data_IF_149389197418
#
_entry.id   IF_149389197418
#
_cell.length_a   1.000
_cell.length_b   1.000
_cell.length_c   1.000
_cell.angle_alpha   90.00
_cell.angle_beta   90.00
_cell.angle_gamma   90.00
#
_symmetry.space_group_name_H-M   'P 1'
#
loop_
_entity.id
_entity.type
_entity.pdbx_description
1 polymer ?
#
# COMPACT_ATOMS: atom_id res chain seq x y z
N UNK A 1 -5.83 15.74 17.51
CA UNK A 1 -6.52 16.62 18.37
C UNK A 1 -7.32 17.05 17.10
N UNK A 2 -8.60 17.79 17.40
CA UNK A 2 -9.45 17.90 15.94
C UNK A 2 -10.31 19.20 16.25
N UNK A 3 -10.76 19.55 15.61
CA UNK A 3 -12.15 20.80 15.45
C UNK A 3 -13.40 19.91 15.53
N UNK A 4 -14.33 20.34 16.10
CA UNK A 4 -15.68 19.61 15.50
C UNK A 4 -16.74 20.76 15.41
N UNK A 5 -17.20 20.80 14.56
CA UNK A 5 -18.61 22.12 14.14
C UNK A 5 -19.64 21.54 14.19
N UNK A 6 -20.71 21.30 14.87
CA UNK A 6 -21.96 20.56 14.18
C UNK A 6 -23.06 21.91 13.81
N UNK A 7 -24.02 21.72 12.93
CA UNK A 7 -24.56 22.37 12.52
C UNK A 7 -26.03 21.75 12.39
N UNK A 8 -26.61 22.18 12.60
CA UNK A 8 -28.23 21.57 12.96
C UNK A 8 -29.22 22.49 12.15
N UNK A 9 -30.28 21.70 11.21
CA UNK A 9 -31.11 21.93 10.42
C UNK A 9 -32.11 22.62 11.60
N UNK A 10 -33.01 24.09 10.85
CA UNK A 10 -34.43 23.77 11.56
C UNK A 10 -35.91 23.27 10.95
N UNK A 11 -35.17 22.58 10.17
CA UNK A 11 -36.31 21.75 9.41
C UNK A 11 -35.74 20.24 8.88
N UNK A 12 -36.50 19.18 8.74
CA UNK A 12 -35.63 18.17 8.50
C UNK A 12 -35.36 17.75 6.54
N UNK A 13 -34.12 18.26 6.44
CA UNK A 13 -33.58 18.46 5.29
C UNK A 13 -32.23 17.45 5.08
N UNK A 14 -33.01 16.61 3.71
CA UNK A 14 -32.54 15.38 3.41
C UNK A 14 -31.08 15.54 2.58
N UNK A 15 -29.72 15.45 3.30
CA UNK A 15 -28.72 15.69 2.46
C UNK A 15 -28.39 14.57 2.07
N UNK A 16 -27.81 14.01 0.63
CA UNK A 16 -27.30 12.83 0.04
C UNK A 16 -25.99 13.08 -0.54
N UNK A 17 -26.08 12.18 -1.46
CA UNK A 17 -24.50 11.98 -1.92
C UNK A 17 -24.47 13.32 -3.20
N UNK A 18 -26.12 13.02 -3.83
CA UNK A 18 -25.67 14.48 -5.10
C UNK A 18 -25.62 15.47 -4.60
N UNK A 19 -26.20 15.44 -3.52
CA UNK A 19 -26.03 17.20 -3.01
C UNK A 19 -24.80 17.79 -2.06
N UNK A 20 -24.15 16.88 -1.95
CA UNK A 20 -22.31 16.80 -1.03
C UNK A 20 -21.74 17.21 -2.15
N UNK A 21 -21.82 15.74 -3.30
CA UNK A 21 -20.67 16.03 -4.73
C UNK A 21 -21.23 17.35 -5.32
N UNK A 22 -22.08 18.10 -5.55
CA UNK A 22 -22.46 19.30 -6.07
C UNK A 22 -21.94 20.87 -5.92
N UNK A 23 -22.71 20.18 -4.26
CA UNK A 23 -21.64 21.26 -3.13
C UNK A 23 -20.33 21.52 -2.83
N UNK A 24 -19.77 20.37 -3.04
CA UNK A 24 -18.31 20.05 -3.16
C UNK A 24 -17.70 20.31 -4.76
N UNK A 25 -17.96 20.43 -5.69
CA UNK A 25 -18.00 20.86 -7.18
C UNK A 25 -17.88 22.47 -6.85
N UNK A 26 -19.08 23.14 -6.47
CA UNK A 26 -19.11 24.56 -6.56
C UNK A 26 -17.84 25.16 -5.52
N UNK A 27 -17.95 24.51 -4.12
CA UNK A 27 -16.19 25.33 -3.70
C UNK A 27 -14.99 24.87 -4.34
N UNK A 28 -14.92 23.95 -5.33
CA UNK A 28 -13.78 23.83 -5.92
C UNK A 28 -12.93 22.11 -5.25
N UNK A 29 -13.90 21.78 -4.20
CA UNK A 29 -13.55 20.70 -3.49
C UNK A 29 -13.71 19.67 -4.07
N UNK A 30 -12.76 18.32 -3.55
CA UNK A 30 -12.68 17.19 -3.88
C UNK A 30 -13.81 16.12 -3.32
N UNK A 31 -14.59 15.25 -3.25
CA UNK A 31 -14.97 14.55 -2.36
C UNK A 31 -15.01 13.54 -2.35
N UNK A 32 -14.46 12.08 -1.39
CA UNK A 32 -13.96 10.86 -1.28
C UNK A 32 -14.40 10.22 -0.04
N UNK A 33 -14.05 9.14 0.30
CA UNK A 33 -13.89 8.17 1.48
C UNK A 33 -12.43 7.82 1.70
N UNK A 34 -12.34 7.34 2.86
CA UNK A 34 -11.34 7.10 3.15
C UNK A 34 -11.19 5.36 3.77
N UNK A 35 -10.28 4.59 2.87
CA UNK A 35 -9.90 3.04 3.05
C UNK A 35 -9.39 2.28 4.17
N UNK A 36 -9.29 1.15 4.66
CA UNK A 36 -8.32 0.87 6.26
C UNK A 36 -7.31 0.95 5.97
N UNK A 37 -7.00 1.60 5.30
CA UNK A 37 -5.11 2.17 4.82
C UNK A 37 -5.23 3.38 5.03
N UNK A 38 -6.51 4.19 5.57
CA UNK A 38 -6.95 5.94 5.09
C UNK A 38 -6.28 6.76 4.07
N UNK A 39 -6.28 5.54 2.68
CA UNK A 39 -6.00 6.26 1.88
C UNK A 39 -7.17 6.77 0.95
N UNK A 40 -7.45 7.63 -0.24
CA UNK A 40 -8.22 8.11 -0.75
C UNK A 40 -9.35 7.14 -1.22
N UNK A 41 -10.62 7.23 -1.05
CA UNK A 41 -11.10 5.97 -2.28
C UNK A 41 -12.34 6.81 -3.07
N UNK A 42 -12.89 6.46 -4.01
CA UNK A 42 -14.44 6.76 -4.61
C UNK A 42 -15.30 6.16 -3.94
N UNK A 43 -16.43 6.88 -3.54
CA UNK A 43 -17.53 6.44 -2.99
C UNK A 43 -18.09 6.03 -3.79
N UNK A 44 -18.93 4.56 -3.72
CA UNK A 44 -19.84 3.78 -4.97
C UNK A 44 -20.98 3.22 -3.99
N UNK A 45 -21.56 4.09 -2.98
CA UNK A 45 -22.54 3.75 -2.42
C UNK A 45 -23.40 4.27 -3.15
N UNK A 46 -24.90 4.41 -1.73
CA UNK A 46 -26.02 5.03 -2.04
C UNK A 46 -26.19 6.52 -2.07
N UNK A 47 -27.44 6.83 -2.41
CA UNK A 47 -27.82 8.29 -2.21
C UNK A 47 -28.02 8.80 -0.40
N UNK A 48 -28.34 7.90 0.53
CA UNK A 48 -28.05 7.93 1.48
C UNK A 48 -26.71 7.81 2.24
N UNK A 49 -26.23 8.98 2.65
CA UNK A 49 -24.82 9.46 3.38
C UNK A 49 -24.89 9.05 4.81
N UNK A 50 -25.89 8.59 5.66
CA UNK A 50 -26.08 9.04 7.31
C UNK A 50 -24.81 7.86 7.84
N UNK A 51 -24.03 8.46 8.59
CA UNK A 51 -23.13 7.38 9.55
C UNK A 51 -21.90 7.33 8.05
N UNK A 52 -21.97 7.64 7.42
CA UNK A 52 -20.18 7.73 6.49
C UNK A 52 -19.51 8.84 6.70
N UNK A 53 -18.33 8.83 6.72
CA UNK A 53 -17.73 9.32 7.23
C UNK A 53 -16.74 10.17 5.59
N UNK A 54 -17.33 11.41 4.94
CA UNK A 54 -16.20 12.01 3.93
C UNK A 54 -14.99 12.47 4.36
N UNK A 55 -14.13 12.82 3.21
CA UNK A 55 -13.34 13.94 3.08
C UNK A 55 -13.18 14.80 2.21
N UNK A 56 -13.31 16.34 2.20
CA UNK A 56 -13.59 17.11 1.50
C UNK A 56 -12.18 17.94 1.47
N UNK A 57 -11.44 18.34 0.32
CA UNK A 57 -10.23 18.94 0.07
C UNK A 57 -10.32 19.77 -0.81
N UNK A 58 -9.06 20.74 -1.13
CA UNK A 58 -9.39 21.47 -2.14
C UNK A 58 -8.13 20.74 -3.78
N UNK A 59 -9.29 20.86 -4.65
CA UNK A 59 -8.72 20.00 -5.97
C UNK A 59 -7.38 21.00 -6.50
N UNK A 60 -6.98 22.16 -5.68
CA UNK A 60 -5.95 22.36 -6.13
C UNK A 60 -4.43 22.30 -5.91
N UNK A 61 -4.76 22.36 -4.50
CA UNK A 61 -3.62 21.69 -3.10
C UNK A 61 -4.34 20.79 -2.24
N UNK A 62 -3.03 19.69 -2.51
CA UNK A 62 -3.88 18.30 -1.80
C UNK A 62 -2.82 18.12 -0.19
N UNK A 63 -3.59 18.97 0.67
CA UNK A 63 -3.21 18.82 2.25
C UNK A 63 -3.95 17.56 2.72
N UNK A 64 -4.81 18.42 3.87
CA UNK A 64 -5.36 17.22 4.27
C UNK A 64 -6.74 17.37 4.05
N UNK A 65 -7.76 18.24 4.35
CA UNK A 65 -8.81 18.48 3.80
C UNK A 65 -9.38 18.77 5.24
N UNK A 66 -10.83 18.22 5.33
CA UNK A 66 -11.79 18.21 6.78
C UNK A 66 -12.70 16.57 6.27
N UNK A 67 -12.71 16.47 7.09
CA UNK A 67 -14.11 15.88 7.18
C UNK A 67 -15.58 16.03 7.43
N UNK A 68 -16.39 15.50 6.61
CA UNK A 68 -17.85 15.90 6.82
C UNK A 68 -18.80 14.14 6.70
N UNK A 69 -19.73 14.31 7.92
CA UNK A 69 -20.86 13.22 8.03
C UNK A 69 -22.26 14.05 8.72
N UNK A 70 -22.91 13.01 8.09
CA UNK A 70 -24.24 13.28 8.37
C UNK A 70 -24.90 12.78 9.10
N UNK A 71 -25.14 12.85 10.26
CA UNK A 71 -25.96 12.11 11.77
C UNK A 71 -27.78 11.30 11.00
N UNK A 72 -27.67 10.69 12.18
CA UNK A 72 -29.45 10.16 11.67
C UNK A 72 -30.72 11.16 11.76
N UNK A 73 -30.66 11.94 12.53
CA UNK A 73 -31.49 13.55 12.33
C UNK A 73 -31.04 14.89 10.88
N UNK A 74 -30.16 14.06 10.53
CA UNK A 74 -29.73 14.99 8.63
C UNK A 74 -28.96 16.13 9.69
N UNK A 75 -28.27 16.37 10.72
CA UNK A 75 -27.49 17.24 11.31
C UNK A 75 -26.14 17.03 10.85
N UNK A 76 -25.17 18.12 10.29
CA UNK A 76 -24.02 17.79 9.46
C UNK A 76 -22.57 18.04 10.93
N UNK A 77 -22.21 17.30 11.09
CA UNK A 77 -20.85 17.43 11.98
C UNK A 77 -19.54 17.38 11.02
N UNK A 78 -18.99 18.29 10.94
CA UNK A 78 -17.68 18.72 10.34
C UNK A 78 -16.68 18.60 11.40
N UNK A 79 -15.30 17.64 10.78
CA UNK A 79 -14.19 17.82 11.54
C UNK A 79 -12.85 18.55 11.25
N UNK A 80 -11.97 19.24 11.72
CA UNK A 80 -10.86 19.83 11.49
C UNK A 80 -9.58 19.13 12.28
N UNK A 81 -9.10 18.21 11.20
CA UNK A 81 -8.29 17.56 11.99
C UNK A 81 -6.70 18.27 12.41
N UNK A 82 -6.21 18.51 13.76
CA UNK A 82 -4.61 19.20 13.56
C UNK A 82 -3.33 18.11 13.92
N UNK A 83 -2.14 18.67 13.17
CA UNK A 83 -2.00 19.84 12.31
C UNK A 83 -2.65 19.56 11.22
N UNK A 84 -2.74 21.07 11.01
CA UNK A 84 -3.33 21.57 9.25
C UNK A 84 -2.83 22.73 9.12
N UNK A 85 -2.94 22.76 7.41
CA UNK A 85 -2.49 23.75 6.68
C UNK A 85 -3.37 25.19 6.71
N UNK A 86 -2.74 26.40 6.72
CA UNK A 86 -3.48 27.65 6.65
C UNK A 86 -5.07 27.42 5.63
N UNK A 87 -4.46 27.01 4.46
CA UNK A 87 -5.60 26.38 3.71
C UNK A 87 -7.09 25.61 3.87
N UNK A 88 -6.12 24.82 4.86
CA UNK A 88 -7.82 23.72 5.76
C UNK A 88 -8.64 24.55 6.53
N UNK A 89 -7.76 25.31 6.91
CA UNK A 89 -8.44 26.08 7.79
C UNK A 89 -9.76 27.22 7.01
N UNK A 90 -8.66 27.72 6.19
CA UNK A 90 -10.01 28.59 5.44
C UNK A 90 -10.70 28.29 4.66
N UNK A 91 -10.70 26.53 3.52
CA UNK A 91 -11.46 25.78 2.92
C UNK A 91 -12.95 25.33 3.77
N UNK A 92 -12.58 25.11 5.22
CA UNK A 92 -13.37 24.80 6.48
C UNK A 92 -14.11 25.49 6.56
N UNK A 93 -13.94 26.91 7.34
CA UNK A 93 -14.60 27.72 7.28
C UNK A 93 -15.36 28.47 6.52
N UNK A 94 -15.05 28.50 5.87
CA UNK A 94 -15.56 28.87 4.04
C UNK A 94 -16.83 27.74 3.93
N UNK A 95 -16.88 26.23 4.22
CA UNK A 95 -17.83 25.82 3.95
C UNK A 95 -18.63 25.64 5.09
N UNK A 96 -18.58 26.17 5.84
CA UNK A 96 -19.86 26.13 7.35
C UNK A 96 -20.55 27.38 6.50
N UNK A 97 -19.62 28.41 6.45
CA UNK A 97 -20.43 29.79 5.91
C UNK A 97 -21.09 29.67 4.76
N UNK A 98 -20.97 29.27 3.74
CA UNK A 98 -21.67 28.96 2.79
C UNK A 98 -22.67 28.18 2.65
N UNK A 99 -22.46 27.27 3.77
CA UNK A 99 -23.42 25.85 3.91
C UNK A 99 -24.46 26.71 4.96
N UNK A 100 -24.25 27.17 5.84
CA UNK A 100 -25.35 28.23 7.01
C UNK A 100 -26.17 29.25 6.18
N UNK A 101 -25.20 29.89 5.33
CA UNK A 101 -26.44 31.02 4.34
C UNK A 101 -26.70 30.26 3.62
N UNK A 102 -26.52 28.76 2.72
CA UNK A 102 -27.48 28.39 2.03
C UNK A 102 -28.93 27.58 2.36
N UNK A 103 -29.28 27.77 3.55
CA UNK A 103 -29.93 27.45 4.37
C UNK A 103 -30.47 27.49 5.37
N UNK A 104 -30.42 29.24 5.84
CA UNK A 104 -30.57 30.11 6.58
C UNK A 104 -30.01 29.66 7.85
N UNK A 105 -29.69 28.90 8.09
CA UNK A 105 -28.84 28.24 9.51
C UNK A 105 -28.10 29.70 10.25
N UNK A 106 -28.67 30.63 11.15
CA UNK A 106 -27.99 31.81 11.74
C UNK A 106 -26.87 31.47 11.99
N UNK A 107 -26.37 30.11 13.34
CA UNK A 107 -25.69 29.95 14.27
C UNK A 107 -25.01 28.08 14.13
N UNK A 108 -23.67 27.84 14.28
CA UNK A 108 -23.39 26.89 14.21
C UNK A 108 -22.54 26.16 15.62
N UNK A 109 -22.52 25.15 16.23
CA UNK A 109 -21.77 25.16 18.01
C UNK A 109 -20.17 24.61 17.29
N UNK A 110 -19.55 25.18 17.90
CA UNK A 110 -18.01 24.23 18.07
C UNK A 110 -17.40 24.17 19.15
N UNK A 111 -16.87 22.80 19.21
CA UNK A 111 -16.71 22.55 20.81
C UNK A 111 -17.59 22.53 21.49
N UNK A 112 -19.00 22.60 22.01
CA UNK A 112 -20.40 22.95 22.11
C UNK A 112 -20.22 24.24 22.63
N UNK A 113 -19.65 25.31 22.24
CA UNK A 113 -20.06 26.28 22.01
C UNK A 113 -20.82 27.42 20.86
N UNK A 114 -21.78 27.97 21.28
CA UNK A 114 -22.54 28.71 19.73
C UNK A 114 -21.79 29.92 19.46
N UNK A 115 -21.75 30.20 17.97
CA UNK A 115 -21.09 30.95 17.21
C UNK A 115 -22.18 31.18 15.96
N UNK A 116 -22.07 32.84 15.50
CA UNK A 116 -22.61 33.37 14.55
C UNK A 116 -21.36 33.18 13.00
N UNK A 117 -22.35 33.34 11.79
CA UNK A 117 -21.35 33.77 10.77
C UNK A 117 -20.73 34.85 11.28
N UNK A 118 -20.73 35.74 11.81
CA UNK A 118 -19.43 37.00 11.99
C UNK A 118 -18.50 36.82 12.74
N UNK A 119 -18.34 35.63 13.21
CA UNK A 119 -17.52 35.02 14.66
C UNK A 119 -16.38 34.62 13.62
N UNK A 120 -16.95 34.00 12.42
CA UNK A 120 -15.55 33.09 11.54
C UNK A 120 -14.19 33.75 11.52
N UNK A 121 -14.14 34.80 11.17
CA UNK A 121 -12.59 36.06 10.58
C UNK A 121 -12.13 35.67 12.12
N UNK A 122 -12.47 35.96 12.97
CA UNK A 122 -11.90 35.66 14.04
C UNK A 122 -11.37 33.95 14.62
N UNK A 123 -12.32 33.46 14.37
CA UNK A 123 -12.36 31.75 14.64
C UNK A 123 -11.01 31.34 14.08
N UNK A 124 -11.16 31.83 12.08
CA UNK A 124 -10.21 31.28 11.40
C UNK A 124 -8.56 31.61 11.87
N UNK A 125 -8.66 33.21 12.05
CA UNK A 125 -7.50 33.52 12.46
C UNK A 125 -6.96 32.97 14.24
N UNK A 126 -7.78 32.88 14.64
CA UNK A 126 -7.47 31.83 16.07
C UNK A 126 -7.18 30.49 15.79
N UNK A 127 -8.02 30.16 14.85
CA UNK A 127 -6.94 28.51 14.40
C UNK A 127 -5.84 28.35 13.86
N UNK A 128 -5.40 29.68 12.66
CA UNK A 128 -4.22 29.47 11.83
C UNK A 128 -3.03 30.20 13.33
N UNK A 129 -3.20 30.57 14.21
CA UNK A 129 -2.01 30.99 14.84
C UNK A 129 -1.99 29.98 15.72
N UNK A 130 -2.72 29.22 15.99
CA UNK A 130 -2.49 28.07 16.66
C UNK A 130 -1.99 26.79 16.32
N UNK A 131 -2.32 26.29 15.06
CA UNK A 131 -1.66 25.87 13.79
C UNK A 131 -0.31 26.11 13.85
N UNK A 132 0.04 27.30 13.79
CA UNK A 132 1.61 28.06 13.12
C UNK A 132 2.30 27.34 14.45
N UNK A 133 1.87 27.70 15.86
CA UNK A 133 2.69 27.17 16.89
C UNK A 133 2.97 25.70 17.02
N UNK A 134 1.72 25.37 16.96
CA UNK A 134 1.49 23.74 16.73
C UNK A 134 3.06 22.55 16.35
N UNK A 135 2.81 23.46 14.67
CA UNK A 135 3.76 22.65 13.92
C UNK A 135 5.22 23.30 14.38
N UNK A 136 5.48 24.10 14.81
CA UNK A 136 6.73 24.60 15.26
C UNK A 136 7.83 23.88 16.26
N UNK A 137 6.57 23.90 17.61
CA UNK A 137 7.06 23.66 18.58
C UNK A 137 6.21 22.33 19.27
N UNK A 138 5.35 21.78 18.55
CA UNK A 138 4.78 20.72 19.48
C UNK A 138 4.98 19.34 18.34
N UNK A 139 4.93 19.60 17.21
CA UNK A 139 5.33 18.46 16.12
C UNK A 139 6.19 17.78 15.87
N UNK A 140 5.97 16.24 16.24
CA UNK A 140 6.89 15.22 16.68
C UNK A 140 7.32 14.53 15.77
N UNK A 141 8.64 13.86 15.09
CA UNK A 141 8.75 13.13 14.30
C UNK A 141 8.42 11.77 14.66
N UNK A 142 8.05 10.68 13.59
CA UNK A 142 7.21 9.94 13.92
C UNK A 142 5.87 9.92 13.86
N UNK A 143 5.04 10.92 14.11
CA UNK A 143 3.62 11.00 14.20
C UNK A 143 2.90 10.85 12.88
N UNK A 144 2.19 9.65 12.62
CA UNK A 144 1.84 9.81 11.28
C UNK A 144 0.01 10.59 11.19
N UNK A 145 0.33 11.49 10.33
CA UNK A 145 -0.64 12.10 9.90
C UNK A 145 -1.63 11.75 8.65
N UNK A 146 -2.79 11.64 8.99
CA UNK A 146 -3.80 11.28 7.79
C UNK A 146 -3.97 12.22 6.56
N UNK A 147 -4.01 12.37 5.94
CA UNK A 147 -3.85 13.25 4.37
C UNK A 147 -4.68 12.97 3.85
N UNK A 148 -5.01 13.87 2.69
CA UNK A 148 -6.57 13.77 2.05
C UNK A 148 -6.33 12.84 0.65
N UNK A 149 -4.81 12.24 0.80
CA UNK A 149 -4.81 11.18 -0.33
C UNK A 149 -4.05 9.97 0.21
N UNK A 150 -3.03 10.13 1.21
CA UNK A 150 -2.30 8.95 1.59
C UNK A 150 -2.41 9.44 3.55
N UNK A 151 -1.86 8.50 3.97
CA UNK A 151 -1.22 8.86 5.89
C UNK A 151 0.32 8.99 5.29
N UNK A 152 1.13 10.17 6.24
CA UNK A 152 1.88 10.09 5.69
C UNK A 152 2.59 10.33 7.17
N UNK A 153 3.94 9.62 7.52
CA UNK A 153 4.84 9.42 8.93
C UNK A 153 6.01 10.61 8.76
N UNK A 154 6.01 11.83 9.81
CA UNK A 154 6.70 12.48 9.74
C UNK A 154 8.02 12.29 9.99
N UNK A 155 9.25 12.80 9.08
CA UNK A 155 10.51 12.18 9.21
C UNK A 155 11.32 13.42 10.05
N UNK A 156 12.69 12.56 10.60
CA UNK A 156 13.13 13.41 11.14
C UNK A 156 14.07 14.92 10.53
N UNK A 157 14.20 14.94 9.60
CA UNK A 157 14.61 15.79 8.91
C UNK A 157 13.92 17.34 8.99
N UNK A 158 12.83 16.76 8.20
CA UNK A 158 11.77 17.96 7.95
C UNK A 158 11.33 18.25 9.71
N UNK A 159 11.23 17.93 10.29
CA UNK A 159 10.68 18.12 11.54
C UNK A 159 12.09 19.03 12.66
N UNK A 160 13.05 18.67 11.85
CA UNK A 160 14.38 19.23 12.38
C UNK A 160 14.21 20.87 11.33
N UNK A 161 13.70 20.41 10.13
CA UNK A 161 13.92 21.57 9.44
C UNK A 161 13.22 22.91 9.69
N UNK A 162 11.44 22.27 9.86
CA UNK A 162 10.92 23.56 10.53
C UNK A 162 11.25 24.35 11.46
N UNK A 163 11.54 23.65 12.80
CA UNK A 163 12.06 23.87 14.42
C UNK A 163 13.23 25.17 14.20
N UNK A 164 13.77 25.90 13.08
CA UNK A 164 14.68 26.82 12.40
C UNK A 164 13.94 27.87 12.13
N UNK A 165 12.65 28.11 11.49
CA UNK A 165 11.72 28.73 10.98
C UNK A 165 10.72 29.96 11.87
N UNK A 166 10.63 30.43 11.13
CA UNK A 166 9.21 31.45 12.22
C UNK A 166 8.06 30.48 11.88
N UNK A 167 7.22 31.07 12.92
CA UNK A 167 6.03 30.07 13.25
C UNK A 167 4.71 30.36 11.25
N UNK A 168 4.87 31.56 10.37
CA UNK A 168 4.75 31.47 9.52
C UNK A 168 5.34 30.30 8.53
N UNK A 169 6.54 30.50 8.46
CA UNK A 169 7.79 29.59 7.76
C UNK A 169 7.22 28.07 7.71
N UNK A 170 7.34 28.22 9.18
CA UNK A 170 7.11 26.78 9.33
C UNK A 170 5.69 25.96 9.25
N UNK A 171 4.74 26.63 9.31
CA UNK A 171 3.24 26.34 8.42
C UNK A 171 3.44 26.54 6.86
N UNK A 172 4.03 27.47 6.31
CA UNK A 172 4.25 27.29 4.69
C UNK A 172 4.94 26.16 4.20
N UNK A 173 6.08 25.64 5.20
CA UNK A 173 6.94 24.63 4.79
C UNK A 173 5.94 23.27 4.62
N UNK A 174 5.09 23.50 6.16
CA UNK A 174 3.98 22.14 6.54
C UNK A 174 3.39 21.91 5.24
N UNK A 175 2.60 22.62 4.68
CA UNK A 175 1.63 22.93 3.80
C UNK A 175 2.18 22.42 2.36
N UNK A 176 3.49 22.83 1.98
CA UNK A 176 4.38 22.30 1.21
C UNK A 176 4.60 21.20 1.21
N UNK A 177 4.82 20.54 2.36
CA UNK A 177 5.50 19.14 2.23
C UNK A 177 4.55 17.98 2.39
N UNK A 178 2.57 18.61 2.62
CA UNK A 178 2.06 17.82 2.61
C UNK A 178 1.54 17.63 1.16
N UNK A 179 1.35 19.47 0.22
CA UNK A 179 1.07 19.21 -1.38
C UNK A 179 1.79 18.39 -2.42
N UNK A 180 3.78 18.35 -1.89
CA UNK A 180 4.60 16.84 -2.49
C UNK A 180 4.04 16.00 -2.15
N UNK A 181 3.64 15.30 -0.96
CA UNK A 181 3.27 13.76 -1.09
C UNK A 181 2.13 13.64 -1.22
N UNK A 182 0.79 14.67 -1.08
CA UNK A 182 -0.72 14.42 -1.46
C UNK A 182 -1.22 14.32 -2.50
N UNK A 183 -0.06 13.64 -3.53
CA UNK A 183 -0.52 13.65 -4.98
C UNK A 183 -0.74 12.11 -5.44
N UNK A 184 -1.83 11.79 -5.89
CA UNK A 184 -2.78 10.91 -6.39
C UNK A 184 -2.24 10.50 -8.00
N UNK A 185 -0.69 10.26 -7.78
CA UNK A 185 0.25 9.22 -8.65
C UNK A 185 0.51 8.29 -8.66
N UNK A 186 0.46 8.15 -7.28
CA UNK A 186 1.10 6.91 -6.72
C UNK A 186 0.41 5.80 -6.48
N UNK A 187 0.78 4.37 -6.44
CA UNK A 187 -0.18 3.51 -5.73
C UNK A 187 0.12 3.02 -4.19
N UNK A 188 -0.29 3.10 -3.48
CA UNK A 188 0.28 3.08 -2.04
C UNK A 188 -0.19 1.39 -1.67
N UNK A 189 1.03 0.68 -1.47
CA UNK A 189 0.95 -0.62 -1.67
C UNK A 189 0.62 -1.20 0.01
N UNK A 190 -0.97 -1.63 -0.10
CA UNK A 190 -1.49 -1.91 1.19
C UNK A 190 -1.46 -3.65 1.17
N UNK A 191 -1.28 -4.38 2.04
CA UNK A 191 -1.39 -5.74 2.56
C UNK A 191 -2.60 -6.29 2.45
N UNK A 192 -3.13 -7.54 1.70
CA UNK A 192 -4.21 -7.96 1.18
C UNK A 192 -3.95 -9.31 2.22
N UNK A 193 -4.98 -9.71 3.17
CA UNK A 193 -4.84 -10.79 3.99
C UNK A 193 -5.56 -11.84 3.99
N UNK A 194 -5.02 -12.93 3.73
CA UNK A 194 -4.73 -14.66 3.16
C UNK A 194 -5.13 -15.28 4.34
N UNK A 195 -5.91 -16.17 4.94
CA UNK A 195 -6.07 -17.19 5.71
C UNK A 195 -4.92 -18.05 5.55
N UNK A 196 -3.84 -18.37 6.64
CA UNK A 196 -2.43 -20.07 6.41
C UNK A 196 -3.77 -20.93 6.46
N UNK A 197 -2.86 -21.86 6.73
CA UNK A 197 -3.43 -23.50 6.95
C UNK A 197 -3.91 -23.35 8.23
N UNK A 198 -3.50 -22.89 9.14
CA UNK A 198 -4.45 -22.35 10.74
C UNK A 198 -5.66 -21.41 10.13
N UNK A 199 -7.15 -21.57 10.96
CA UNK A 199 -7.80 -20.51 10.46
C UNK A 199 -8.05 -19.46 11.16
N UNK A 200 -6.75 -19.14 12.00
CA UNK A 200 -6.70 -17.83 13.21
C UNK A 200 -5.49 -17.27 12.84
N UNK A 201 -4.93 -18.04 11.60
CA UNK A 201 -3.65 -17.41 11.31
C UNK A 201 -3.90 -16.39 9.56
N UNK A 202 -3.10 -15.56 9.60
CA UNK A 202 -3.32 -14.99 8.42
C UNK A 202 -1.96 -15.06 7.87
N UNK A 203 -1.71 -14.32 6.42
CA UNK A 203 -0.89 -14.29 5.51
C UNK A 203 -0.91 -12.91 5.12
N UNK A 204 0.31 -12.23 5.25
CA UNK A 204 0.04 -10.50 4.68
C UNK A 204 0.84 -10.48 3.70
N UNK A 205 0.32 -10.15 2.19
CA UNK A 205 0.84 -10.05 0.74
C UNK A 205 1.03 -8.61 0.43
N UNK A 206 1.62 -7.59 0.43
CA UNK A 206 1.90 -6.64 -0.61
C UNK A 206 2.07 -7.33 -2.05
N UNK A 207 1.07 -6.65 -2.82
CA UNK A 207 1.56 -6.55 -4.20
C UNK A 207 1.86 -5.04 -4.75
N UNK A 208 2.71 -5.70 -6.00
CA UNK A 208 3.76 -4.43 -6.52
C UNK A 208 3.80 -4.99 -7.83
N UNK A 209 3.05 -4.01 -9.00
CA UNK A 209 2.91 -3.80 -10.35
C UNK A 209 4.02 -3.71 -10.88
N UNK A 210 4.24 -3.93 -11.81
CA UNK A 210 5.91 -3.74 -13.05
C UNK A 210 5.07 -2.02 -13.32
N UNK A 211 6.35 -1.33 -13.80
CA UNK A 211 6.72 -0.07 -14.11
C UNK A 211 5.57 0.98 -13.47
N UNK A 212 5.01 0.83 -12.23
CA UNK A 212 3.79 0.87 -11.32
C UNK A 212 4.44 1.77 -10.33
N UNK A 213 4.62 3.83 -10.19
CA UNK A 213 5.22 3.81 -8.92
C UNK A 213 4.56 4.06 -7.91
N UNK A 214 5.26 2.94 -7.09
CA UNK A 214 4.54 2.99 -5.57
C UNK A 214 5.49 3.01 -3.91
N UNK A 215 4.31 3.83 -3.52
CA UNK A 215 4.62 3.91 -2.15
C UNK A 215 4.95 2.41 -0.99
N UNK A 216 6.08 1.80 -0.81
CA UNK A 216 6.43 0.83 -0.33
C UNK A 216 7.06 0.95 1.39
N UNK A 217 6.35 0.28 2.75
CA UNK A 217 6.74 0.28 3.78
C UNK A 217 8.71 -0.28 3.91
N UNK A 218 9.09 0.85 4.74
CA UNK A 218 10.26 -0.03 4.94
C UNK A 218 10.70 -1.15 5.57
N UNK A 219 9.25 -1.52 6.98
CA UNK A 219 8.92 -2.43 7.76
C UNK A 219 7.63 -3.20 7.21
N UNK A 220 7.10 -4.36 6.99
CA UNK A 220 6.25 -4.78 6.90
C UNK A 220 5.12 -4.33 8.15
N UNK A 221 4.23 -3.89 7.91
CA UNK A 221 3.14 -3.69 8.94
C UNK A 221 1.81 -3.86 8.48
N UNK A 222 1.00 -3.57 9.33
CA UNK A 222 -1.03 -3.56 8.90
C UNK A 222 -1.13 -1.75 9.04
N UNK A 223 -1.58 -1.44 8.27
CA UNK A 223 -2.00 0.42 8.36
C UNK A 223 -3.26 0.23 9.67
N UNK A 224 -3.10 1.38 10.07
CA UNK A 224 -3.76 1.79 11.18
C UNK A 224 -5.15 1.34 11.15
N UNK A 225 -6.11 1.06 10.22
CA UNK A 225 -7.49 0.61 10.20
C UNK A 225 -7.96 -0.49 10.32
N UNK A 226 -6.83 -1.48 9.93
CA UNK A 226 -7.18 -2.65 10.68
C UNK A 226 -7.37 -3.29 11.94
N UNK A 227 -8.03 -3.96 11.95
CA UNK A 227 -8.40 -4.67 13.71
C UNK A 227 -7.84 -5.13 14.54
N UNK A 228 -7.15 -4.32 15.34
CA UNK A 228 -6.15 -5.63 16.49
C UNK A 228 -5.92 -6.69 16.22
N UNK A 229 -6.92 -7.63 16.17
CA UNK A 229 -7.08 -9.19 15.76
C UNK A 229 -6.62 -9.54 14.85
N UNK A 230 -5.85 -9.05 13.76
CA UNK A 230 -5.04 -9.22 12.60
C UNK A 230 -3.50 -9.25 13.22
N UNK A 231 -3.14 -7.97 13.60
CA UNK A 231 -1.99 -7.60 14.03
C UNK A 231 -1.19 -9.04 14.63
N UNK A 232 -1.59 -9.37 15.75
CA UNK A 232 -1.30 -10.29 16.33
C UNK A 232 -1.25 -11.80 15.75
N UNK A 233 -1.82 -12.24 14.56
CA UNK A 233 -2.24 -13.06 14.06
C UNK A 233 -1.10 -13.12 12.79
N UNK A 234 -0.24 -12.66 12.15
CA UNK A 234 0.37 -12.41 11.30
C UNK A 234 1.46 -13.65 11.51
N UNK A 235 1.11 -14.82 10.33
CA UNK A 235 2.56 -16.09 10.35
C UNK A 235 3.77 -15.41 9.29
N UNK A 236 3.24 -14.52 8.38
CA UNK A 236 4.42 -14.38 7.35
C UNK A 236 3.80 -12.96 5.92
N UNK A 237 4.57 -12.66 6.30
CA UNK A 237 5.02 -11.21 5.06
C UNK A 237 5.66 -11.73 3.87
N UNK A 238 4.38 -10.95 2.95
CA UNK A 238 4.43 -11.25 1.16
C UNK A 238 4.84 -10.53 0.76
N UNK A 239 5.59 -10.25 -0.38
CA UNK A 239 5.77 -9.55 -1.55
C UNK A 239 5.15 -10.35 -2.63
N UNK A 240 4.20 -10.07 -3.63
CA UNK A 240 3.93 -10.88 -5.36
C UNK A 240 4.40 -9.63 -6.20
N UNK A 241 5.19 -9.60 -6.94
CA UNK A 241 5.47 -9.21 -7.80
C UNK A 241 5.11 -9.32 -9.05
N UNK A 242 3.65 -8.27 -10.30
CA UNK A 242 3.20 -8.95 -11.13
C UNK A 242 3.05 -8.17 -11.81
N UNK A 243 3.02 -8.23 -13.38
CA UNK A 243 3.27 -7.47 -14.33
C UNK A 243 1.48 -7.75 -15.45
N UNK A 244 1.16 -6.68 -15.34
CA UNK A 244 -0.37 -6.42 -16.21
C UNK A 244 0.23 -6.55 -17.84
N UNK A 245 -0.70 -7.58 -18.42
CA UNK A 245 -1.18 -7.84 -19.24
C UNK A 245 -2.32 -7.57 -20.54
N UNK A 246 -2.40 -6.82 -21.37
CA UNK A 246 -3.28 -6.88 -22.35
C UNK A 246 -3.96 -7.91 -22.80
N UNK A 247 -5.49 -7.95 -22.71
CA UNK A 247 -6.45 -6.55 -22.37
C UNK A 247 -7.08 -7.35 -21.11
N UNK A 248 -6.79 -7.82 -20.24
CA UNK A 248 -7.16 -8.16 -18.96
C UNK A 248 -6.69 -9.01 -18.18
N UNK A 249 -5.55 -9.82 -18.44
CA UNK A 249 -4.50 -10.74 -17.76
C UNK A 249 -3.82 -10.22 -16.99
N UNK A 250 -2.94 -11.04 -16.12
CA UNK A 250 -1.66 -10.39 -15.36
C UNK A 250 -0.70 -11.53 -15.41
N UNK A 251 0.68 -11.00 -15.28
CA UNK A 251 1.64 -12.37 -14.95
C UNK A 251 1.98 -12.00 -13.55
N UNK A 252 2.59 -13.18 -12.56
CA UNK A 252 3.38 -13.04 -11.34
C UNK A 252 5.15 -13.63 -11.73
N UNK A 253 5.63 -12.57 -11.82
CA UNK A 253 7.53 -12.73 -11.72
C UNK A 253 7.65 -13.40 -10.35
N UNK A 254 7.85 -13.14 -9.37
CA UNK A 254 7.71 -13.64 -8.05
C UNK A 254 6.71 -13.54 -6.71
N UNK A 255 6.59 -14.44 -6.21
CA UNK A 255 5.70 -14.01 -4.87
C UNK A 255 6.95 -14.58 -4.05
N UNK A 256 7.55 -14.03 -3.09
CA UNK A 256 8.64 -14.31 -1.63
C UNK A 256 8.22 -13.47 -0.62
N UNK A 257 9.31 -13.76 0.77
CA UNK A 257 9.01 -13.35 1.93
C UNK A 257 9.52 -11.86 1.74
N UNK A 258 8.56 -11.06 2.73
CA UNK A 258 9.02 -9.42 2.31
C UNK A 258 10.36 -9.46 2.67
N UNK A 259 11.41 -9.92 3.74
CA UNK A 259 12.47 -9.70 4.17
C UNK A 259 13.46 -9.85 3.27
N UNK A 260 13.25 -10.90 2.11
CA UNK A 260 13.79 -11.57 1.07
C UNK A 260 13.92 -10.83 -0.32
N UNK A 261 12.41 -9.75 -0.34
CA UNK A 261 12.12 -9.05 -1.32
C UNK A 261 13.02 -7.92 -1.26
N UNK A 262 12.81 -7.30 0.16
CA UNK A 262 14.15 -6.00 0.64
C UNK A 262 15.52 -6.27 0.49
N UNK A 263 15.61 -7.94 0.39
CA UNK A 263 17.53 -8.33 0.66
C UNK A 263 17.76 -8.50 -0.92
N UNK A 264 17.09 -8.47 -1.82
CA UNK A 264 17.03 -8.54 -2.92
C UNK A 264 16.80 -7.16 -3.77
N UNK A 265 16.05 -6.15 -3.57
CA UNK A 265 15.77 -4.98 -4.10
C UNK A 265 16.81 -4.32 -3.26
N UNK A 266 16.93 -4.09 -2.16
CA UNK A 266 18.14 -3.29 -1.14
C UNK A 266 17.07 -1.94 -1.51
N UNK A 267 15.87 -1.63 -0.28
CA UNK A 267 15.06 -0.44 -0.44
C UNK A 267 16.07 0.89 0.02
N UNK A 268 17.11 0.67 0.82
CA UNK A 268 17.74 2.25 0.86
C UNK A 268 18.43 2.94 -0.45
N UNK A 269 18.34 2.30 -1.50
CA UNK A 269 18.99 2.76 -2.96
C UNK A 269 17.22 3.69 -3.17
N UNK A 270 16.42 3.66 -2.81
CA UNK A 270 15.15 4.43 -3.23
C UNK A 270 14.86 5.38 -2.65
N UNK A 271 14.11 6.84 -3.15
CA UNK A 271 13.57 7.64 -2.61
C UNK A 271 12.65 7.95 -1.36
N UNK A 272 13.22 8.54 -0.28
CA UNK A 272 11.78 8.07 0.85
C UNK A 272 10.97 9.06 0.25
N UNK A 273 9.84 8.55 0.54
CA UNK A 273 8.57 8.73 0.42
C UNK A 273 8.31 9.68 1.82
N UNK A 274 8.04 9.01 3.18
CA UNK A 274 8.21 9.57 4.76
C UNK A 274 9.26 9.15 5.61
N UNK A 275 8.86 8.83 6.97
CA UNK A 275 9.25 8.19 7.89
C UNK A 275 9.74 6.79 7.88
N UNK A 276 8.55 6.51 6.92
CA UNK A 276 8.71 4.56 7.37
C UNK A 276 7.91 3.93 5.88
N UNK A 277 8.36 4.91 4.51
CA UNK A 277 8.13 4.38 3.09
C UNK A 277 9.00 4.65 2.41
N UNK A 278 9.27 4.20 0.92
CA UNK A 278 9.87 4.41 -0.06
C UNK A 278 9.24 4.92 -1.10
N UNK A 279 9.70 5.50 -2.14
CA UNK A 279 9.17 5.31 -3.50
C UNK A 279 9.63 4.07 -4.44
N UNK A 280 8.67 3.15 -4.27
CA UNK A 280 9.59 2.12 -5.33
C UNK A 280 8.75 2.02 -6.42
N UNK A 281 9.63 1.61 -8.17
CA UNK A 281 9.06 1.43 -9.13
C UNK A 281 10.05 -0.29 -9.60
N UNK A 282 9.61 -1.06 -9.97
CA UNK A 282 9.75 -2.18 -10.44
C UNK A 282 9.96 -2.36 -11.83
N UNK A 283 10.99 -1.75 -12.28
CA UNK A 283 11.50 -1.61 -13.19
C UNK A 283 12.21 -3.55 -14.17
N UNK A 284 12.43 -3.38 -15.28
CA UNK A 284 12.98 -4.61 -15.88
C UNK A 284 14.26 -4.51 -15.29
N UNK A 285 15.11 -4.22 -14.79
CA UNK A 285 16.47 -4.06 -14.09
C UNK A 285 15.95 -4.68 -12.70
N UNK A 286 15.03 -4.39 -11.87
CA UNK A 286 14.61 -4.67 -11.03
C UNK A 286 14.11 -6.53 -11.11
N UNK A 287 13.38 -6.44 -11.91
CA UNK A 287 12.51 -7.70 -12.34
C UNK A 287 14.05 -8.92 -12.54
N UNK A 288 15.02 -8.93 -12.89
CA UNK A 288 16.31 -9.21 -13.91
C UNK A 288 16.81 -9.73 -12.30
N UNK A 289 17.15 -8.50 -11.56
CA UNK A 289 17.43 -9.43 -9.87
C UNK A 289 17.10 -10.26 -9.26
N UNK A 290 15.71 -9.77 -9.12
CA UNK A 290 14.40 -11.10 -8.68
C UNK A 290 14.44 -12.27 -9.52
N UNK A 291 14.39 -12.46 -11.13
CA UNK A 291 14.48 -13.33 -11.40
C UNK A 291 15.77 -14.37 -11.54
N UNK A 292 17.28 -13.62 -11.49
CA UNK A 292 18.43 -14.38 -10.81
C UNK A 292 18.43 -14.70 -9.40
N UNK A 293 17.52 -14.13 -8.63
CA UNK A 293 17.74 -14.36 -7.15
C UNK A 293 17.06 -15.82 -7.24
N UNK A 294 15.55 -15.96 -7.75
CA UNK A 294 14.87 -16.99 -8.14
C UNK A 294 15.38 -18.00 -8.42
N UNK A 295 16.61 -18.04 -9.68
CA UNK A 295 17.11 -19.35 -10.16
C UNK A 295 18.58 -19.31 -8.79
N UNK A 296 19.08 -18.48 -8.40
CA UNK A 296 20.06 -18.87 -6.95
C UNK A 296 19.60 -19.68 -6.06
N UNK A 297 18.09 -19.51 -5.66
CA UNK A 297 17.43 -20.26 -4.51
C UNK A 297 17.30 -21.50 -4.92
N UNK A 298 16.70 -21.70 -6.46
CA UNK A 298 16.23 -23.17 -6.58
C UNK A 298 17.88 -23.83 -6.92
N UNK A 299 19.02 -23.13 -7.45
CA UNK A 299 19.75 -24.00 -7.10
C UNK A 299 20.33 -24.35 -5.99
N UNK A 300 20.27 -23.39 -5.42
CA UNK A 300 20.89 -23.90 -3.56
C UNK A 300 19.81 -25.34 -3.25
N UNK A 301 18.68 -25.00 -3.52
CA UNK A 301 17.60 -26.02 -3.25
C UNK A 301 17.88 -27.46 -3.96
N UNK A 302 18.29 -27.31 -5.26
CA UNK A 302 18.74 -28.97 -5.70
C UNK A 302 19.90 -29.00 -5.33
N UNK A 303 21.29 -28.19 -4.78
CA UNK A 303 22.66 -28.79 -3.95
C UNK A 303 22.43 -29.32 -3.01
N UNK A 304 21.42 -28.50 -2.04
CA UNK A 304 20.81 -29.35 -0.93
C UNK A 304 20.17 -30.80 -0.91
N UNK A 305 19.43 -30.77 -1.40
CA UNK A 305 18.57 -31.90 -2.19
C UNK A 305 19.52 -33.39 -2.58
N UNK A 306 20.55 -32.90 -3.29
CA UNK A 306 21.41 -33.70 -3.93
C UNK A 306 22.65 -34.09 -2.89
N UNK A 307 23.05 -33.27 -1.59
CA UNK A 307 23.84 -33.35 -1.20
C UNK A 307 23.36 -34.28 0.24
N UNK A 308 22.41 -33.99 0.66
CA UNK A 308 20.96 -35.12 1.40
C UNK A 308 21.16 -36.37 1.09
N UNK A 309 20.25 -36.62 -0.08
CA UNK A 309 20.22 -37.92 -0.66
C UNK A 309 20.84 -38.96 -1.22
N UNK A 310 21.98 -38.11 -1.54
CA UNK A 310 23.62 -39.27 -1.78
C UNK A 310 24.54 -39.56 -1.23
N UNK A 311 24.72 -38.35 -0.44
CA UNK A 311 26.53 -38.07 0.62
C UNK A 311 27.48 -37.92 -0.20
N UNK A 312 27.14 -37.40 -1.87
CA UNK A 312 27.74 -36.86 -2.34
C UNK A 312 27.63 -35.79 -2.76
N UNK A 313 28.59 -34.42 -2.25
CA UNK A 313 28.40 -33.22 -2.04
C UNK A 313 28.59 -32.71 -3.20
N UNK A 314 27.83 -32.61 -3.98
CA UNK A 314 27.09 -31.45 -5.31
C UNK A 314 27.99 -30.06 -5.06
N UNK A 315 28.79 -29.76 -6.32
CA UNK A 315 28.94 -28.14 -5.64
C UNK A 315 28.92 -27.47 -7.33
N UNK A 316 28.35 -26.53 -6.63
CA UNK A 316 27.82 -25.34 -7.95
C UNK A 316 28.28 -25.63 -8.98
N UNK A 317 29.82 -25.82 -9.15
CA UNK A 317 30.30 -25.30 -10.71
C UNK A 317 29.45 -27.05 -11.48
N UNK A 318 28.94 -27.72 -11.17
CA UNK A 318 28.18 -29.35 -11.14
C UNK A 318 26.87 -29.10 -11.70
N UNK A 319 26.50 -27.09 -11.82
CA UNK A 319 25.06 -27.35 -12.28
C UNK A 319 24.63 -26.38 -13.17
N UNK A 320 23.86 -26.24 -13.90
CA UNK A 320 24.27 -25.14 -14.99
C UNK A 320 22.09 -25.13 -15.05
N UNK A 321 21.99 -23.89 -14.81
CA UNK A 321 20.77 -23.73 -15.11
C UNK A 321 20.44 -23.30 -16.37
N UNK A 322 19.12 -24.44 -17.10
CA UNK A 322 19.11 -24.45 -18.52
C UNK A 322 17.27 -23.54 -19.27
N UNK A 323 16.69 -23.49 -18.06
CA UNK A 323 15.07 -22.86 -18.40
C UNK A 323 14.66 -22.75 -17.27
N UNK A 324 13.25 -21.95 -17.61
CA UNK A 324 12.27 -22.04 -16.63
C UNK A 324 11.13 -22.49 -17.52
N UNK A 325 10.07 -22.58 -16.65
CA UNK A 325 8.69 -22.45 -17.47
C UNK A 325 7.72 -23.03 -15.98
N UNK A 326 6.13 -22.77 -16.32
CA UNK A 326 5.09 -22.31 -15.71
C UNK A 326 4.33 -23.54 -16.20
N UNK A 327 3.80 -24.41 -15.00
CA UNK A 327 2.78 -25.55 -15.59
C UNK A 327 1.73 -24.96 -15.92
N UNK A 328 0.76 -25.75 -16.33
CA UNK A 328 -0.79 -25.40 -16.79
C UNK A 328 -1.30 -24.70 -15.08
N UNK A 329 -1.08 -25.68 -13.82
CA UNK A 329 -1.57 -25.17 -12.69
C UNK A 329 -1.19 -23.78 -11.86
N UNK A 330 -0.24 -23.72 -13.00
CA UNK A 330 0.77 -21.65 -12.65
C UNK A 330 1.66 -21.91 -12.07
N UNK A 331 2.22 -23.33 -11.53
CA UNK A 331 3.52 -23.66 -11.00
C UNK A 331 4.95 -23.18 -11.35
N UNK A 332 5.63 -22.40 -10.96
CA UNK A 332 6.47 -21.77 -11.33
C UNK A 332 7.85 -22.94 -11.61
N UNK A 333 8.56 -23.42 -12.35
CA UNK A 333 9.88 -24.50 -12.22
C UNK A 333 10.99 -23.78 -12.54
N UNK A 334 12.43 -24.39 -12.38
CA UNK A 334 13.79 -23.75 -13.08
C UNK A 334 14.09 -25.21 -13.01
N UNK A 335 14.51 -26.05 -14.65
CA UNK A 335 15.30 -26.71 -14.75
C UNK A 335 16.27 -26.66 -15.23
N UNK A 336 17.76 -27.58 -14.51
CA UNK A 336 19.11 -27.34 -14.38
C UNK A 336 19.52 -28.72 -14.80
N UNK A 337 20.55 -28.77 -15.55
CA UNK A 337 21.39 -29.88 -16.16
C UNK A 337 22.31 -29.99 -14.95
N UNK A 338 22.45 -30.92 -14.27
CA UNK A 338 23.90 -31.34 -13.48
C UNK A 338 24.61 -32.69 -13.74
N UNK A 339 26.04 -32.74 -12.78
CA UNK A 339 26.64 -33.95 -12.69
C UNK A 339 26.59 -34.41 -11.32
N UNK A 340 26.48 -35.82 -11.63
CA UNK A 340 26.41 -37.03 -10.05
C UNK A 340 27.88 -36.41 -9.85
N UNK A 341 28.92 -36.74 -10.64
CA UNK A 341 30.26 -36.36 -10.35
C UNK A 341 31.05 -35.74 -11.51
N UNK A 342 31.83 -35.48 -11.22
CA UNK A 342 32.94 -34.66 -12.54
C UNK A 342 33.24 -35.14 -13.57
N UNK A 343 33.38 -36.34 -13.98
CA UNK A 343 32.98 -37.58 -15.09
C UNK A 343 31.96 -38.07 -15.50
N UNK A 344 30.47 -37.89 -14.93
CA UNK A 344 29.74 -38.50 -15.36
C UNK A 344 28.91 -37.54 -16.26
N UNK A 345 27.58 -38.26 -17.13
CA UNK A 345 27.01 -37.62 -17.66
C UNK A 345 26.34 -36.46 -16.92
N UNK A 346 25.81 -35.65 -17.84
CA UNK A 346 24.66 -34.79 -17.30
C UNK A 346 23.22 -35.31 -17.05
N UNK A 347 22.41 -35.33 -16.32
CA UNK A 347 21.33 -35.27 -15.91
C UNK A 347 20.53 -34.20 -16.08
N UNK A 348 19.24 -34.05 -15.46
CA UNK A 348 17.92 -32.86 -15.72
C UNK A 348 17.73 -33.01 -14.29
N UNK A 349 17.55 -31.89 -13.53
CA UNK A 349 16.72 -31.66 -12.36
C UNK A 349 15.66 -30.51 -12.81
N UNK A 350 14.74 -30.67 -11.87
CA UNK A 350 13.65 -29.52 -11.74
C UNK A 350 13.12 -29.34 -10.79
N UNK A 351 13.47 -28.24 -10.33
CA UNK A 351 13.16 -27.66 -9.39
C UNK A 351 11.94 -26.78 -9.08
N UNK A 352 10.63 -26.39 -8.44
CA UNK A 352 9.59 -26.23 -8.19
C UNK A 352 9.62 -24.61 -7.46
N UNK A 353 9.08 -23.64 -7.48
CA UNK A 353 8.94 -22.27 -6.76
C UNK A 353 9.16 -22.74 -5.41
N UNK A 354 8.45 -24.21 -4.92
CA UNK A 354 8.03 -24.26 -3.83
C UNK A 354 9.59 -25.05 -3.15
N UNK A 355 10.27 -25.28 -3.65
CA UNK A 355 11.67 -26.16 -3.41
C UNK A 355 11.27 -27.47 -3.62
N UNK A 356 10.30 -28.46 -4.26
CA UNK A 356 10.25 -29.50 -4.71
C UNK A 356 11.40 -30.02 -5.58
N UNK A 357 11.83 -31.34 -5.49
CA UNK A 357 13.16 -31.03 -6.39
C UNK A 357 12.49 -32.24 -6.82
N UNK A 358 13.08 -32.30 -8.23
CA UNK A 358 12.47 -34.10 -9.29
C UNK A 358 14.15 -34.42 -10.03
N UNK A 359 14.15 -35.67 -10.21
CA UNK A 359 15.59 -36.06 -11.09
C UNK A 359 14.54 -36.15 -12.45
N UNK A 360 15.29 -36.27 -13.01
CA UNK A 360 14.91 -36.56 -14.40
C UNK A 360 16.36 -37.07 -15.44
N UNK A 361 15.75 -38.37 -16.08
CA UNK A 361 16.65 -39.09 -16.89
C UNK A 361 18.30 -38.32 -17.37
N UNK A 362 18.99 -39.45 -17.45
CA UNK A 362 20.36 -38.72 -18.56
C UNK A 362 20.38 -37.95 -19.57
N UNK A 363 21.21 -36.42 -19.83
CA UNK A 363 21.12 -35.76 -20.38
C UNK A 363 21.98 -36.09 -21.60
N UNK A 364 21.40 -36.06 -22.80
CA UNK A 364 22.17 -36.90 -23.99
C UNK A 364 21.66 -35.29 -24.62
N UNK A 365 22.60 -34.71 -25.75
CA UNK A 365 22.83 -33.50 -26.36
C UNK A 365 21.49 -33.96 -27.51
N UNK A 366 21.12 -34.95 -28.15
CA UNK A 366 20.44 -35.17 -29.26
C UNK A 366 18.97 -35.02 -28.51
N UNK A 367 18.32 -35.13 -27.10
CA UNK A 367 17.60 -34.45 -26.88
C UNK A 367 16.98 -33.37 -26.41
N UNK A 368 17.05 -32.49 -27.69
CA UNK A 368 16.36 -31.02 -27.45
C UNK A 368 14.98 -30.63 -27.12
N UNK A 369 14.43 -29.79 -26.20
CA UNK A 369 13.34 -29.25 -25.84
C UNK A 369 12.00 -30.00 -26.59
N UNK A 370 12.13 -30.81 -27.30
CA UNK A 370 11.01 -31.44 -27.51
C UNK A 370 10.14 -32.59 -26.29
N UNK A 371 11.46 -32.83 -25.27
CA UNK A 371 11.61 -34.24 -24.73
C UNK A 371 11.11 -32.85 -23.36
N UNK A 372 10.75 -31.40 -23.26
CA UNK A 372 10.23 -30.91 -21.91
C UNK A 372 8.94 -31.01 -21.32
N UNK A 373 8.32 -30.92 -22.45
CA UNK A 373 6.46 -31.60 -22.81
C UNK A 373 6.31 -32.41 -22.39
N UNK A 374 7.39 -33.67 -22.77
CA UNK A 374 6.85 -34.75 -22.26
C UNK A 374 7.49 -34.95 -20.97
N UNK A 375 8.36 -34.55 -20.41
CA UNK A 375 8.87 -34.47 -18.86
C UNK A 375 8.05 -33.59 -17.98
N UNK A 376 6.67 -32.70 -18.72
CA UNK A 376 6.09 -31.94 -17.85
C UNK A 376 4.47 -32.55 -17.94
N UNK A 377 3.92 -33.61 -18.75
CA UNK A 377 3.37 -34.49 -18.59
C UNK A 377 3.95 -35.78 -17.89
N UNK A 378 5.00 -36.01 -17.60
CA UNK A 378 5.31 -36.75 -16.67
C UNK A 378 5.09 -36.17 -15.47
N UNK A 379 5.65 -34.85 -14.75
CA UNK A 379 6.02 -34.56 -13.67
C UNK A 379 4.26 -34.10 -13.39
N UNK A 380 3.10 -33.72 -14.50
CA UNK A 380 1.76 -33.56 -14.04
C UNK A 380 1.16 -34.94 -13.36
N UNK A 381 2.14 -36.05 -13.69
CA UNK A 381 1.62 -37.58 -12.94
C UNK A 381 2.04 -37.81 -11.64
N UNK A 382 3.41 -37.21 -11.75
CA UNK A 382 4.03 -37.44 -10.85
C UNK A 382 3.53 -36.49 -9.24
N UNK A 383 2.98 -35.31 -9.51
CA UNK A 383 2.22 -34.54 -8.80
C UNK A 383 1.19 -34.58 -8.19
N UNK A 384 -0.02 -35.40 -9.32
CA UNK A 384 -0.90 -35.63 -9.38
C UNK A 384 -0.87 -36.92 -8.10
N UNK A 385 0.34 -37.93 -8.31
CA UNK A 385 0.34 -38.89 -7.48
C UNK A 385 0.45 -38.33 -6.12
N UNK A 386 0.93 -37.68 -5.72
CA UNK A 386 1.85 -36.72 -4.59
C UNK A 386 0.76 -36.38 -3.95
N UNK A 387 0.03 -35.66 -4.18
CA UNK A 387 -1.27 -34.40 -3.82
C UNK A 387 -2.66 -36.13 -3.53
N UNK A 388 -2.17 -37.25 -4.17
CA UNK A 388 -3.31 -37.88 -3.26
C UNK A 388 -2.74 -38.79 -2.29
N UNK A 389 -1.61 -38.71 -2.10
CA UNK A 389 -0.86 -39.10 -1.04
C UNK A 389 -0.60 -38.65 0.38
N UNK A 390 -1.15 -37.17 0.58
CA UNK A 390 -1.45 -36.29 1.44
C UNK A 390 -2.95 -36.46 1.72
#
# INVERSE_FOLDING_TARGET
>A
MSIVVNIRHKKETKIGYNFLRARANFENLYVGIQDEAYCLDDYQGDEDIRGIYFVLFSREKFHRGFGFKVDEDYNIELVLNYPCSKRDVMIFYKFINDYCLNFDIPTFTEEGEEFTLKDIPELQNEKIEFNKMLIRDDLKSGLTIFGCIYPITLDDDFILGIRYLDPDGALNAFANYLDKLQRPIYYFAKPALYYSADPNKYIAKYSLTKDVPSIFPINAHLPFGYDEKFKDNIVSWQVVVAELLEPNGFKIHAEMSYDEFCQVINLSKYPKFDKTHVLITIDDKALSKIAQHNIQTAQETMINWLSDYRELGCKPAQIEFTKEFVTEDGIHCYIFKYKKTLLSNWWLGIVSESGTFSEFKEYNQATEIADAIEIINLLKTFWKKEAERI
#
